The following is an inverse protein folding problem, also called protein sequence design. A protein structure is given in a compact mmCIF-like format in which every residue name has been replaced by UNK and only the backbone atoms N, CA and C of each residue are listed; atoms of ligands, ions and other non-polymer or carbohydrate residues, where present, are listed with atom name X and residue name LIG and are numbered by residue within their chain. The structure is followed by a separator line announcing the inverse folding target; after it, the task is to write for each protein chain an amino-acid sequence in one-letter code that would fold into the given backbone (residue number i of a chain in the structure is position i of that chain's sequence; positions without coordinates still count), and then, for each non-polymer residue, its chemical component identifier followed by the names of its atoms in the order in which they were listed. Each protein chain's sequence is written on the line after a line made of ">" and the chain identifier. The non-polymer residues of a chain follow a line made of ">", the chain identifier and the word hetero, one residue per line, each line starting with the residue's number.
data_IF_355735159189
#
_entry.id   IF_355735159189
#
_cell.length_a   1.000
_cell.length_b   1.000
_cell.length_c   1.000
_cell.angle_alpha   90.00
_cell.angle_beta   90.00
_cell.angle_gamma   90.00
#
_symmetry.space_group_name_H-M   'P 1'
#
loop_
_entity.id
_entity.type
_entity.pdbx_description
1 polymer ?
#
# COMPACT_ATOMS: atom_id res chain seq x y z
N UNK A 1 -23.73 -49.92 2.84
CA UNK A 1 -22.64 -49.13 1.59
C UNK A 1 -23.99 -48.24 0.72
N UNK A 2 -24.91 -48.38 0.52
CA UNK A 2 -25.56 -47.02 0.21
C UNK A 2 -25.66 -45.85 1.35
N UNK A 3 -25.74 -46.36 2.45
CA UNK A 3 -26.15 -44.69 3.46
C UNK A 3 -24.94 -44.47 3.39
N UNK A 4 -23.59 -45.00 3.77
CA UNK A 4 -22.34 -44.42 3.74
C UNK A 4 -21.88 -43.85 2.81
N UNK A 5 -21.70 -44.18 1.22
CA UNK A 5 -21.99 -43.55 0.20
C UNK A 5 -23.06 -41.91 0.51
N UNK A 6 -24.24 -42.02 1.03
CA UNK A 6 -25.49 -40.83 1.10
C UNK A 6 -24.43 -39.67 2.15
N UNK A 7 -23.67 -40.34 2.79
CA UNK A 7 -23.02 -39.60 3.94
C UNK A 7 -21.58 -39.05 3.95
N UNK A 8 -21.01 -39.82 3.20
CA UNK A 8 -19.72 -39.17 2.08
C UNK A 8 -20.13 -38.15 1.11
N UNK A 9 -20.98 -37.81 0.46
CA UNK A 9 -21.67 -37.19 -0.59
C UNK A 9 -22.08 -35.63 0.39
N UNK A 10 -22.74 -35.79 1.39
CA UNK A 10 -23.10 -34.78 2.16
C UNK A 10 -22.19 -34.16 2.71
N UNK A 11 -20.84 -35.00 3.02
CA UNK A 11 -19.75 -34.41 3.42
C UNK A 11 -18.89 -33.42 2.53
N UNK A 12 -18.77 -34.13 1.15
CA UNK A 12 -18.67 -33.64 0.30
C UNK A 12 -19.00 -31.86 -0.23
N UNK A 13 -20.36 -32.73 -0.70
CA UNK A 13 -21.27 -30.73 -0.92
C UNK A 13 -20.72 -30.21 0.24
N UNK A 14 -21.09 -30.74 1.42
CA UNK A 14 -20.52 -29.58 2.74
C UNK A 14 -19.44 -28.48 2.33
N UNK A 15 -18.46 -29.77 2.12
CA UNK A 15 -17.13 -28.99 1.89
C UNK A 15 -16.98 -28.56 0.88
N UNK A 16 -17.50 -28.60 -0.63
CA UNK A 16 -17.78 -27.34 -1.36
C UNK A 16 -18.59 -26.43 -1.00
N UNK A 17 -18.99 -26.27 -0.91
CA UNK A 17 -20.13 -25.44 -0.47
C UNK A 17 -19.33 -24.29 0.72
N UNK A 18 -18.35 -24.95 1.66
CA UNK A 18 -17.77 -24.21 2.50
C UNK A 18 -16.68 -23.58 1.62
N UNK A 19 -15.81 -24.09 1.13
CA UNK A 19 -14.85 -23.86 -0.03
C UNK A 19 -15.35 -22.50 -1.15
N UNK A 20 -16.19 -23.10 -1.91
CA UNK A 20 -16.79 -21.85 -2.32
C UNK A 20 -17.10 -20.81 -1.74
N UNK A 21 -17.70 -20.82 -0.25
CA UNK A 21 -18.44 -19.61 0.17
C UNK A 21 -16.67 -18.89 1.07
N UNK A 22 -15.62 -19.56 1.49
CA UNK A 22 -14.79 -19.14 1.71
C UNK A 22 -13.86 -18.33 0.23
N UNK A 23 -13.37 -19.19 -0.49
CA UNK A 23 -12.69 -18.31 -1.82
C UNK A 23 -13.76 -16.71 -2.47
N UNK A 24 -15.38 -16.74 -2.07
CA UNK A 24 -15.76 -15.83 -2.62
C UNK A 24 -15.64 -14.93 -2.05
N UNK A 25 -15.50 -14.93 -0.43
CA UNK A 25 -14.89 -14.31 1.02
C UNK A 25 -13.85 -13.42 0.37
N UNK A 26 -13.11 -14.39 0.35
CA UNK A 26 -11.63 -13.83 0.15
C UNK A 26 -11.61 -12.98 -0.82
N UNK A 27 -12.75 -13.22 -2.42
CA UNK A 27 -12.32 -12.53 -3.69
C UNK A 27 -12.94 -11.06 -3.31
N UNK A 28 -13.91 -11.17 -2.21
CA UNK A 28 -15.00 -9.87 -2.03
C UNK A 28 -13.86 -8.81 -1.19
N UNK A 29 -13.18 -9.32 0.07
CA UNK A 29 -12.34 -8.56 0.28
C UNK A 29 -10.75 -7.96 0.10
N UNK A 30 -10.90 -8.73 -1.38
CA UNK A 30 -9.73 -8.58 -1.88
C UNK A 30 -10.43 -7.64 -3.01
N UNK A 31 -11.13 -8.12 -3.84
CA UNK A 31 -11.60 -6.65 -4.58
C UNK A 31 -11.93 -5.07 -3.91
N UNK A 32 -12.21 -5.16 -2.97
CA UNK A 32 -12.21 -4.25 -1.97
C UNK A 32 -11.07 -3.50 -1.33
N UNK A 33 -9.71 -3.90 -1.54
CA UNK A 33 -8.63 -3.35 -1.58
C UNK A 33 -8.20 -2.52 -2.84
N UNK A 34 -8.57 -3.16 -4.22
CA UNK A 34 -8.52 -2.83 -5.36
C UNK A 34 -8.69 -0.66 -5.80
N UNK A 35 -8.05 -0.25 -5.91
CA UNK A 35 -8.06 0.84 -6.01
C UNK A 35 -8.86 1.08 -7.80
N UNK A 36 -9.85 2.08 -7.58
CA UNK A 36 -10.56 2.68 -8.65
C UNK A 36 -9.93 3.86 -9.56
N UNK A 37 -9.44 2.97 -10.59
CA UNK A 37 -8.16 3.98 -11.70
C UNK A 37 -9.34 4.81 -12.68
N UNK A 38 -10.76 4.12 -12.86
CA UNK A 38 -11.41 5.50 -13.74
C UNK A 38 -12.58 6.64 -12.74
N UNK A 39 -12.02 7.68 -13.19
CA UNK A 39 -12.56 8.30 -12.50
C UNK A 39 -11.70 9.99 -12.37
N UNK A 40 -12.73 11.13 -12.00
CA UNK A 40 -12.39 12.52 -11.29
C UNK A 40 -12.65 11.92 -10.11
N UNK A 41 -11.04 12.40 -9.07
CA UNK A 41 -11.23 12.69 -7.64
C UNK A 41 -10.83 13.94 -7.26
N UNK A 42 -10.99 14.55 -6.19
CA UNK A 42 -10.96 15.80 -5.41
C UNK A 42 -10.05 15.49 -4.38
N UNK A 43 -8.79 15.90 -4.63
CA UNK A 43 -7.78 15.44 -3.57
C UNK A 43 -6.98 16.73 -3.18
N UNK A 44 -7.04 16.82 -1.60
CA UNK A 44 -6.56 18.17 -0.67
C UNK A 44 -5.04 17.80 -1.09
N UNK A 45 -4.05 19.06 -1.36
CA UNK A 45 -2.59 19.40 -1.49
C UNK A 45 -2.57 19.47 -3.13
N UNK A 46 -3.05 19.21 -4.33
CA UNK A 46 -2.86 19.79 -5.36
C UNK A 46 -3.70 20.69 -6.08
N UNK A 47 -2.77 21.61 -6.39
CA UNK A 47 -3.05 23.12 -7.25
C UNK A 47 -3.26 23.20 -8.04
N UNK A 48 -3.42 22.12 -9.47
CA UNK A 48 -4.02 22.35 -10.77
C UNK A 48 -4.37 20.90 -11.28
N UNK A 49 -5.19 20.47 -11.73
CA UNK A 49 -5.58 19.75 -12.14
C UNK A 49 -4.65 18.50 -12.72
N UNK A 50 -4.17 17.43 -12.63
CA UNK A 50 -3.43 16.51 -13.10
C UNK A 50 -4.34 14.98 -13.57
N UNK A 51 -3.68 14.39 -14.74
CA UNK A 51 -3.90 13.27 -15.66
C UNK A 51 -3.56 12.55 -15.30
N UNK A 52 -3.92 11.05 -14.63
CA UNK A 52 -2.67 9.95 -14.78
C UNK A 52 -3.58 8.95 -15.90
N UNK A 53 -2.70 8.39 -16.81
CA UNK A 53 -2.98 7.59 -18.03
C UNK A 53 -2.60 6.44 -17.69
N UNK A 54 -3.13 4.91 -17.42
CA UNK A 54 -2.37 3.81 -17.76
C UNK A 54 -2.25 3.25 -18.94
N UNK A 55 -0.85 2.93 -19.64
CA UNK A 55 -0.87 1.97 -20.75
C UNK A 55 -1.61 0.61 -20.71
N UNK A 56 -1.38 -0.39 -21.35
CA UNK A 56 -1.99 -1.87 -21.10
C UNK A 56 -1.19 -2.71 -20.71
N UNK A 57 -0.01 -2.02 -20.18
CA UNK A 57 1.15 -2.52 -19.12
C UNK A 57 0.44 -2.23 -17.69
N UNK A 58 -0.76 -1.60 -17.07
CA UNK A 58 -0.78 -0.78 -16.38
C UNK A 58 0.28 0.31 -15.77
N UNK A 59 1.17 0.51 -16.47
CA UNK A 59 2.10 1.75 -16.37
C UNK A 59 1.20 3.29 -16.14
N UNK A 60 1.41 4.21 -15.11
CA UNK A 60 0.89 5.58 -15.03
C UNK A 60 2.05 6.18 -15.95
N UNK A 61 1.01 7.01 -16.33
CA UNK A 61 2.05 8.44 -16.90
C UNK A 61 1.47 9.67 -16.42
N UNK A 62 1.82 10.17 -15.84
CA UNK A 62 1.41 11.50 -14.74
C UNK A 62 1.74 12.79 -16.21
N UNK A 63 0.43 13.61 -16.11
CA UNK A 63 0.54 14.90 -16.91
C UNK A 63 -0.13 16.16 -16.30
N UNK A 64 0.73 16.92 -15.49
CA UNK A 64 0.33 18.09 -14.67
C UNK A 64 0.61 19.65 -15.64
N UNK A 65 0.96 20.31 -14.52
CA UNK A 65 1.16 21.74 -14.79
C UNK A 65 2.29 22.21 -14.50
N UNK A 66 2.62 22.08 -12.89
CA UNK A 66 3.90 21.97 -11.97
C UNK A 66 4.40 20.20 -11.99
N UNK A 67 5.71 20.74 -11.28
CA UNK A 67 6.44 19.86 -11.25
C UNK A 67 5.88 19.14 -9.49
N UNK A 68 5.39 20.17 -8.79
CA UNK A 68 4.72 19.99 -7.48
C UNK A 68 3.44 19.19 -7.40
N UNK A 69 2.75 19.38 -8.42
CA UNK A 69 1.57 18.50 -8.72
C UNK A 69 1.71 17.12 -9.09
N UNK A 70 2.85 17.12 -10.19
CA UNK A 70 3.37 15.70 -10.93
C UNK A 70 3.85 14.49 -9.76
N UNK A 71 4.49 15.32 -8.67
CA UNK A 71 5.23 14.54 -7.92
C UNK A 71 4.36 14.55 -6.81
N UNK A 72 3.18 14.87 -6.30
CA UNK A 72 2.46 14.72 -5.83
C UNK A 72 1.35 13.60 -6.11
N UNK A 73 1.39 13.62 -7.84
CA UNK A 73 0.41 12.36 -8.17
C UNK A 73 0.78 11.47 -8.81
N UNK A 74 2.35 11.03 -8.95
CA UNK A 74 3.47 10.29 -8.54
C UNK A 74 3.21 9.40 -7.15
N UNK A 75 3.55 10.06 -5.83
CA UNK A 75 2.99 9.55 -4.88
C UNK A 75 1.60 9.21 -4.34
N UNK A 76 0.78 9.21 -4.70
CA UNK A 76 -0.51 9.17 -4.65
C UNK A 76 -0.68 7.86 -5.48
N UNK A 77 -0.24 7.86 -7.09
CA UNK A 77 -0.25 6.48 -7.67
C UNK A 77 0.40 5.31 -7.23
N UNK A 78 1.69 5.65 -6.50
CA UNK A 78 2.15 4.90 -6.15
C UNK A 78 2.07 4.13 -4.93
N UNK A 79 1.13 4.78 -3.98
CA UNK A 79 0.88 4.36 -3.21
C UNK A 79 -0.15 3.54 -3.55
N UNK A 80 -1.39 3.63 -4.45
CA UNK A 80 -2.47 3.17 -4.94
C UNK A 80 -1.89 1.69 -5.56
N UNK A 81 -0.85 1.60 -6.16
CA UNK A 81 -0.47 0.27 -6.49
C UNK A 81 0.63 -0.24 -5.91
N UNK A 82 1.67 -0.04 -4.57
CA UNK A 82 2.56 -0.72 -4.35
C UNK A 82 2.59 -0.44 -2.76
N UNK A 83 1.11 0.43 -2.06
CA UNK A 83 1.48 0.62 -0.41
C UNK A 83 2.13 -0.57 0.05
N UNK A 84 1.65 -2.04 -0.01
CA UNK A 84 2.17 -2.73 0.85
C UNK A 84 3.81 -2.79 0.64
N UNK A 85 4.55 -3.05 -0.45
CA UNK A 85 5.74 -3.23 -0.88
C UNK A 85 6.50 -1.36 -0.37
N UNK A 86 5.78 -0.65 -0.15
CA UNK A 86 6.15 0.72 0.22
C UNK A 86 6.64 0.55 1.53
N UNK A 87 5.22 0.20 2.58
CA UNK A 87 5.38 0.06 3.99
C UNK A 87 6.33 -1.34 4.23
N UNK A 88 6.82 -2.02 3.44
CA UNK A 88 7.31 -3.28 3.56
C UNK A 88 8.90 -2.83 4.12
N UNK A 89 9.23 -1.95 2.77
CA UNK A 89 10.74 -1.56 2.80
C UNK A 89 11.30 -0.57 3.72
N UNK A 90 10.06 0.61 3.98
CA UNK A 90 10.55 1.61 5.31
C UNK A 90 10.47 0.77 6.29
N UNK A 91 9.77 -0.01 6.51
CA UNK A 91 9.98 -0.67 8.04
C UNK A 91 11.03 -1.96 8.01
N UNK A 92 11.43 -2.20 6.72
CA UNK A 92 12.99 -2.88 6.63
C UNK A 92 14.13 -2.09 7.26
N UNK A 93 14.42 -0.83 6.71
CA UNK A 93 15.10 0.23 6.85
C UNK A 93 15.31 1.15 8.16
N UNK A 94 14.12 1.11 8.69
CA UNK A 94 13.81 1.51 10.08
C UNK A 94 14.29 0.07 10.71
N UNK A 95 14.05 -0.63 10.76
CA UNK A 95 14.53 -2.17 11.88
C UNK A 95 13.14 -2.18 12.49
N UNK A 96 12.17 -2.20 11.99
CA UNK A 96 10.51 -2.97 12.08
C UNK A 96 9.92 -3.77 11.61
N UNK A 97 10.58 -4.77 11.13
CA UNK A 97 9.83 -5.84 10.64
C UNK A 97 9.07 -6.64 11.74
N UNK A 98 9.70 -6.97 12.69
CA UNK A 98 9.37 -7.70 13.85
C UNK A 98 7.56 -7.33 14.32
N UNK A 99 8.00 -6.03 14.31
CA UNK A 99 6.34 -5.58 15.12
C UNK A 99 5.40 -6.31 14.08
N UNK A 100 5.79 -6.68 12.79
CA UNK A 100 4.58 -7.64 12.01
C UNK A 100 4.67 -8.86 12.01
N UNK A 101 6.32 -9.38 11.92
CA UNK A 101 6.36 -10.89 12.17
C UNK A 101 7.13 -11.23 13.36
N UNK A 102 6.95 -10.72 14.10
CA UNK A 102 7.48 -11.39 15.48
C UNK A 102 9.34 -11.58 14.92
N UNK A 103 9.82 -12.36 16.26
CA UNK A 103 10.90 -12.67 16.52
C UNK A 103 11.87 -13.44 15.21
N UNK A 104 10.88 -14.00 14.02
CA UNK A 104 11.64 -14.18 12.59
C UNK A 104 12.57 -13.44 11.87
N UNK A 105 12.69 -11.84 12.38
CA UNK A 105 13.02 -10.52 11.89
C UNK A 105 13.56 -10.18 12.28
N UNK A 106 13.79 -10.54 13.75
CA UNK A 106 14.60 -9.71 14.81
C UNK A 106 15.67 -9.45 13.87
N UNK A 107 16.47 -10.27 14.01
CA UNK A 107 18.15 -10.45 13.02
C UNK A 107 18.42 -9.26 12.34
N UNK A 108 17.10 -9.18 11.06
CA UNK A 108 17.11 -7.87 9.70
C UNK A 108 17.40 -6.90 10.59
N UNK A 109 16.36 -7.02 11.86
CA UNK A 109 16.38 -5.38 12.28
C UNK A 109 17.13 -4.73 13.40
N UNK A 110 18.07 -5.81 13.71
CA UNK A 110 18.81 -5.75 14.46
C UNK A 110 20.28 -4.59 13.70
N UNK A 111 20.18 -5.65 12.65
CA UNK A 111 21.22 -5.09 11.48
C UNK A 111 20.75 -3.96 10.89
N UNK A 112 19.86 -3.68 10.83
CA UNK A 112 19.25 -2.81 9.78
C UNK A 112 19.49 -1.40 10.91
N UNK A 113 19.14 -1.42 11.77
CA UNK A 113 19.31 -0.42 13.20
C UNK A 113 21.09 -0.16 13.54
N UNK A 114 21.72 -1.20 13.09
CA UNK A 114 22.97 -0.94 13.10
C UNK A 114 23.88 -0.48 11.83
N UNK A 115 23.29 -0.27 11.02
CA UNK A 115 23.68 0.36 9.87
C UNK A 115 22.99 1.94 9.68
N UNK A 116 22.01 2.19 10.98
CA UNK A 116 21.31 3.10 10.88
C UNK A 116 21.06 4.23 9.55
N UNK A 117 20.90 3.40 8.35
CA UNK A 117 20.13 4.00 7.28
C UNK A 117 19.22 4.59 7.50
N UNK A 118 18.65 4.40 8.25
CA UNK A 118 17.36 5.81 8.22
C UNK A 118 17.27 6.76 8.50
N UNK A 119 18.28 7.03 9.15
CA UNK A 119 19.11 8.75 10.14
C UNK A 119 19.75 9.24 9.15
N UNK A 120 20.58 8.09 8.34
CA UNK A 120 20.88 8.80 7.27
C UNK A 120 20.06 8.89 6.38
N UNK A 121 19.15 8.60 5.95
CA UNK A 121 17.94 9.24 4.75
C UNK A 121 17.47 10.40 5.38
N UNK A 122 17.00 10.71 6.82
CA UNK A 122 16.45 11.71 7.23
C UNK A 122 17.49 13.19 7.22
N UNK A 123 18.80 12.81 7.87
CA UNK A 123 19.74 13.80 7.63
C UNK A 123 20.37 13.93 5.99
N UNK A 124 19.94 13.52 5.19
CA UNK A 124 20.32 13.33 3.52
C UNK A 124 19.40 14.36 2.70
N UNK A 125 18.06 14.13 3.54
CA UNK A 125 17.05 15.33 2.75
C UNK A 125 17.05 16.76 3.10
N UNK A 126 18.15 17.14 4.83
CA UNK A 126 18.13 18.55 4.85
C UNK A 126 19.48 18.95 3.61
N UNK A 127 20.08 18.17 3.39
CA UNK A 127 21.11 18.23 2.72
C UNK A 127 20.82 18.46 1.20
N UNK A 128 19.18 18.61 0.67
CA UNK A 128 18.99 18.46 -0.77
C UNK A 128 18.73 19.64 -1.29
N UNK A 129 19.35 20.26 -2.28
CA UNK A 129 18.50 21.81 -2.67
C UNK A 129 16.92 21.97 -2.63
N UNK A 130 16.67 22.98 -2.69
CA UNK A 130 14.89 23.52 -2.77
C UNK A 130 13.97 22.73 -3.58
N UNK A 131 14.65 22.62 -4.69
CA UNK A 131 13.33 22.41 -6.18
C UNK A 131 13.20 20.33 -5.13
N UNK A 132 14.78 19.49 -4.94
CA UNK A 132 14.43 18.40 -4.35
C UNK A 132 13.65 18.05 -3.35
N UNK A 133 13.88 19.11 -1.95
CA UNK A 133 13.11 19.47 -1.10
C UNK A 133 11.72 19.03 -1.44
N UNK A 134 11.28 19.98 -2.28
CA UNK A 134 9.98 20.34 -2.39
C UNK A 134 9.00 19.02 -3.05
N UNK A 135 10.32 18.37 -4.15
CA UNK A 135 9.55 17.10 -5.09
C UNK A 135 9.38 16.01 -4.25
N UNK A 136 10.28 15.94 -3.51
CA UNK A 136 10.26 15.01 -2.04
C UNK A 136 8.85 14.93 -1.22
N UNK A 137 8.57 16.53 -0.51
CA UNK A 137 7.92 16.52 0.01
C UNK A 137 6.19 16.64 -0.47
N UNK A 138 6.06 17.07 -1.93
CA UNK A 138 5.13 17.07 -2.67
C UNK A 138 4.86 15.15 -2.55
N UNK A 139 5.74 14.30 -3.31
CA UNK A 139 5.64 13.13 -3.21
C UNK A 139 4.85 12.13 -1.94
N UNK A 140 5.68 12.74 -1.24
CA UNK A 140 4.85 12.37 0.46
C UNK A 140 3.70 13.03 1.03
N UNK A 141 3.05 13.83 0.07
CA UNK A 141 2.14 14.20 0.27
C UNK A 141 1.08 13.83 -0.12
N UNK A 142 1.36 13.09 -1.53
CA UNK A 142 0.55 12.28 -2.29
C UNK A 142 0.20 10.89 -1.94
N UNK A 143 1.11 10.58 -1.03
CA UNK A 143 0.99 9.14 -0.93
C UNK A 143 0.46 9.02 0.73
N UNK A 144 0.47 10.38 1.89
CA UNK A 144 -0.39 10.48 2.48
C UNK A 144 -2.01 10.67 2.37
N UNK A 145 -2.45 11.43 1.12
CA UNK A 145 -3.42 11.43 0.52
C UNK A 145 -4.32 10.26 0.13
N UNK A 146 -3.23 9.20 -0.62
CA UNK A 146 -4.12 7.97 -0.75
C UNK A 146 -4.31 7.38 1.29
N UNK A 147 -3.39 7.62 1.88
CA UNK A 147 -3.63 7.16 3.48
C UNK A 147 -4.45 7.39 4.09
N UNK A 148 -5.16 9.11 3.48
CA UNK A 148 -6.08 9.07 4.22
C UNK A 148 -7.86 8.78 3.85
N UNK A 149 -7.51 8.69 2.49
CA UNK A 149 -8.65 7.85 1.62
C UNK A 149 -8.81 6.03 2.50
N UNK A 150 -7.74 5.58 2.85
CA UNK A 150 -7.64 4.26 3.63
C UNK A 150 -8.08 4.14 4.88
N UNK A 151 -7.89 5.55 5.44
CA UNK A 151 -8.19 5.23 7.32
C UNK A 151 -9.60 5.95 6.61
N UNK A 152 -9.96 6.83 5.96
CA UNK A 152 -11.80 6.69 5.89
C UNK A 152 -12.21 5.87 5.60
N UNK A 153 -11.90 5.17 5.55
CA UNK A 153 -13.00 3.37 4.87
C UNK A 153 -13.42 3.88 3.35
N UNK A 154 -12.93 4.75 2.64
CA UNK A 154 -13.06 5.08 1.50
C UNK A 154 -12.52 3.95 0.61
N UNK A 155 -11.87 3.31 0.39
CA UNK A 155 -10.86 2.40 0.18
C UNK A 155 -9.84 1.13 0.73
N UNK A 156 -11.21 0.97 1.30
CA UNK A 156 -10.24 -0.78 2.09
C UNK A 156 -9.72 -0.56 3.18
N UNK A 157 -8.63 -1.45 2.78
CA UNK A 157 -7.55 -1.46 3.65
C UNK A 157 -6.26 -1.05 2.60
N UNK A 158 -6.28 -0.23 1.35
CA UNK A 158 -5.14 -0.06 0.33
C UNK A 158 -4.22 -1.54 -0.03
N UNK A 159 -4.08 -2.12 0.41
CA UNK A 159 -3.50 -3.54 -0.25
C UNK A 159 -4.14 -4.91 0.87
N UNK A 160 -4.42 -6.33 -0.03
CA UNK A 160 -4.94 -7.12 0.83
C UNK A 160 -4.48 -7.81 1.72
N UNK A 161 -2.86 -8.08 1.42
CA UNK A 161 -2.14 -8.00 3.05
C UNK A 161 -2.43 -7.20 4.48
N UNK A 162 -3.00 -5.96 3.87
CA UNK A 162 -3.07 -5.25 5.29
C UNK A 162 -4.59 -5.88 5.99
N UNK A 163 -5.03 -7.07 5.66
CA UNK A 163 -6.18 -8.03 6.00
C UNK A 163 -5.74 -8.91 7.17
N UNK A 164 -4.73 -9.31 6.45
CA UNK A 164 -3.84 -10.25 7.28
C UNK A 164 -2.81 -9.44 8.68
N UNK A 165 -2.03 -8.29 8.20
CA UNK A 165 -1.31 -7.60 8.70
C UNK A 165 -2.04 -6.38 9.20
N UNK A 166 -2.50 -6.10 10.46
CA UNK A 166 -3.43 -4.93 11.02
C UNK A 166 -2.39 -4.25 11.61
N UNK A 167 -1.15 -3.67 10.83
CA UNK A 167 -0.37 -2.93 11.76
C UNK A 167 -0.93 -1.44 10.89
N UNK A 168 -0.20 -0.43 12.07
CA UNK A 168 -0.98 1.22 11.72
C UNK A 168 0.27 1.04 10.55
N UNK A 169 -0.45 1.88 10.00
CA UNK A 169 0.28 2.86 8.98
C UNK A 169 0.49 4.32 8.95
N UNK A 170 1.79 4.67 9.46
CA UNK A 170 2.19 6.03 9.61
C UNK A 170 2.39 7.05 8.97
N UNK A 171 2.44 8.25 8.51
CA UNK A 171 2.26 9.37 7.41
C UNK A 171 3.48 8.85 6.84
N UNK A 172 3.62 9.22 5.75
CA UNK A 172 4.92 9.09 5.00
C UNK A 172 5.45 9.96 5.12
N UNK A 173 6.47 10.24 4.97
CA UNK A 173 7.75 11.44 5.25
C UNK A 173 8.69 11.92 4.37
N UNK A 174 9.09 12.72 4.06
CA UNK A 174 9.74 12.83 2.78
C UNK A 174 11.53 12.30 2.77
N UNK A 175 11.64 11.61 3.90
CA UNK A 175 12.97 10.77 3.70
C UNK A 175 12.16 9.13 3.80
N UNK A 176 11.33 8.73 3.76
CA UNK A 176 10.62 7.44 3.38
C UNK A 176 10.74 7.02 2.49
#
# INVERSE_FOLDING_TARGET
>A
MALIFKWLLRLATGVFVLAVGLVTLAWYFASRSLPDYDGTYSVAGITAPVEIVRDNADVPHIFGQTDDDVFFALGYAQAQDRLWQMTMLRRTVQGRLSEMFGPRTLKIDMLMRRLDLYSLAVSSVNAQDAPTTAALTAYAAGVNAWLDEINTGSRGRGAPEMWIFNAPIAPWQPAD
#
